data_IF_092076992283
#
_entry.id   IF_092076992283
#
_cell.length_a   1.000
_cell.length_b   1.000
_cell.length_c   1.000
_cell.angle_alpha   90.00
_cell.angle_beta   90.00
_cell.angle_gamma   90.00
#
_symmetry.space_group_name_H-M   'P 1'
#
loop_
_entity.id
_entity.type
_entity.pdbx_description
1 polymer ?
#
# COMPACT_ATOMS: atom_id res chain seq x y z
N UNK A 1 0.70 4.75 -11.05
CA UNK A 1 0.37 4.71 -9.19
C UNK A 1 -0.32 3.11 -8.88
N UNK A 2 -0.56 2.89 -7.79
CA UNK A 2 -0.84 1.82 -6.82
C UNK A 2 -1.04 2.30 -6.11
N UNK A 3 -2.27 1.91 -4.89
CA UNK A 3 -2.43 2.67 -3.82
C UNK A 3 -3.79 1.44 -3.08
N UNK A 4 -3.04 1.15 -1.91
CA UNK A 4 -4.24 0.88 -0.92
C UNK A 4 -4.64 2.13 0.21
N UNK A 5 -5.81 1.67 0.73
CA UNK A 5 -6.47 2.77 1.62
C UNK A 5 -6.55 2.64 2.88
N UNK A 6 -6.82 3.16 3.90
CA UNK A 6 -6.95 3.32 5.23
C UNK A 6 -9.03 2.98 5.04
N UNK A 7 -9.12 1.33 6.33
CA UNK A 7 -10.35 1.15 6.85
C UNK A 7 -10.67 0.47 5.33
N UNK A 8 -9.74 -0.44 4.86
CA UNK A 8 -10.04 -1.62 3.76
C UNK A 8 -10.83 -2.47 4.16
N UNK A 9 -11.91 -2.62 4.05
CA UNK A 9 -13.10 -3.88 3.90
C UNK A 9 -12.37 -4.87 3.60
N UNK A 10 -11.58 -5.38 2.29
CA UNK A 10 -11.04 -6.19 1.89
C UNK A 10 -9.73 -6.97 2.19
N UNK A 11 -9.22 -6.34 3.13
CA UNK A 11 -8.08 -6.42 4.26
C UNK A 11 -8.68 -6.51 5.89
N UNK A 12 -10.04 -6.43 6.14
CA UNK A 12 -10.31 -6.59 6.92
C UNK A 12 -10.63 -5.45 8.25
N UNK A 13 -10.60 -4.31 7.17
CA UNK A 13 -10.47 -2.81 7.79
C UNK A 13 -9.78 -2.20 9.30
N UNK A 14 -9.74 -1.35 9.65
CA UNK A 14 -8.84 -0.40 10.52
C UNK A 14 -9.14 -1.58 12.12
N UNK A 15 -9.99 -2.28 12.13
CA UNK A 15 -10.12 -3.38 13.43
C UNK A 15 -9.39 -4.76 13.50
N UNK A 16 -8.95 -4.83 11.85
CA UNK A 16 -7.73 -6.28 12.04
C UNK A 16 -6.49 -5.66 12.69
N UNK A 17 -6.11 -4.30 12.57
CA UNK A 17 -4.72 -3.80 13.31
C UNK A 17 -5.29 -2.78 14.35
N UNK A 18 -6.17 -3.72 15.10
CA UNK A 18 -6.60 -2.86 16.54
C UNK A 18 -6.78 -1.05 16.52
N UNK A 19 -6.97 -0.57 15.43
CA UNK A 19 -6.86 0.47 15.14
C UNK A 19 -5.74 1.30 15.38
N UNK A 20 -4.38 0.75 15.00
CA UNK A 20 -3.15 1.10 14.55
C UNK A 20 -2.83 1.64 13.45
N UNK A 21 -2.65 2.89 12.77
CA UNK A 21 -2.66 3.35 11.60
C UNK A 21 -1.55 2.45 11.12
N UNK A 22 -0.43 3.14 11.74
CA UNK A 22 0.92 2.33 11.85
C UNK A 22 1.23 1.37 11.41
N UNK A 23 0.43 0.27 12.06
CA UNK A 23 0.50 -1.37 11.94
C UNK A 23 -0.14 -1.22 10.30
N UNK A 24 -1.26 -0.75 10.32
CA UNK A 24 -1.91 -0.95 9.09
C UNK A 24 -1.17 -0.21 7.54
N UNK A 25 -0.54 0.54 7.84
CA UNK A 25 0.13 1.46 6.85
C UNK A 25 1.41 0.18 6.49
N UNK A 26 1.93 -0.43 7.88
CA UNK A 26 2.94 -1.47 7.34
C UNK A 26 2.90 -2.72 6.67
N UNK A 27 1.41 -3.37 7.29
CA UNK A 27 0.57 -4.21 6.33
C UNK A 27 0.72 -4.03 4.99
N UNK A 28 0.15 -2.78 4.93
CA UNK A 28 0.13 -2.65 3.00
C UNK A 28 1.34 -2.14 2.30
N UNK A 29 2.10 -1.52 3.00
CA UNK A 29 3.48 -1.24 2.27
C UNK A 29 4.15 -2.39 1.93
N UNK A 30 3.89 -3.66 2.67
CA UNK A 30 4.11 -5.07 2.21
C UNK A 30 3.38 -5.40 0.88
N UNK A 31 1.99 -5.61 1.11
CA UNK A 31 1.38 -5.99 -0.13
C UNK A 31 1.66 -4.99 -1.22
N UNK A 32 1.69 -3.49 -1.42
CA UNK A 32 2.22 -3.00 -2.40
C UNK A 32 2.93 -3.21 -2.70
N UNK A 33 4.21 -3.45 -1.77
CA UNK A 33 5.42 -4.17 -2.56
C UNK A 33 4.90 -5.47 -3.60
N UNK A 34 4.37 -6.30 -3.08
CA UNK A 34 4.25 -7.70 -3.45
C UNK A 34 3.71 -7.41 -4.88
N UNK A 35 2.76 -6.77 -4.90
CA UNK A 35 1.71 -6.38 -6.06
C UNK A 35 2.84 -5.80 -7.30
N UNK A 36 4.27 -4.86 -6.68
CA UNK A 36 4.69 -3.97 -7.43
C UNK A 36 5.15 -4.99 -8.23
N UNK A 37 6.31 -5.94 -7.65
CA UNK A 37 6.82 -7.15 -8.07
C UNK A 37 6.53 -8.08 -9.19
N UNK A 38 5.00 -8.55 -8.75
CA UNK A 38 4.27 -8.99 -9.85
C UNK A 38 4.49 -8.22 -11.35
N UNK A 39 3.55 -6.79 -11.16
CA UNK A 39 3.24 -5.94 -12.35
C UNK A 39 4.76 -5.83 -13.46
N UNK A 40 6.37 -5.29 -12.05
CA UNK A 40 7.23 -5.72 -12.88
C UNK A 40 7.77 -6.78 -13.83
N UNK A 41 6.95 -7.79 -13.81
CA UNK A 41 8.01 -9.05 -14.30
C UNK A 41 6.94 -9.29 -15.36
N UNK A 42 5.91 -8.55 -15.78
CA UNK A 42 5.15 -8.21 -16.78
C UNK A 42 5.64 -7.16 -17.78
N UNK A 43 6.29 -5.93 -17.04
CA UNK A 43 6.17 -4.74 -17.35
C UNK A 43 7.24 -4.18 -16.82
N UNK A 44 8.88 -4.59 -17.24
CA UNK A 44 9.58 -4.14 -16.67
C UNK A 44 10.30 -2.85 -16.64
N UNK A 45 9.56 -2.15 -18.06
CA UNK A 45 10.20 -0.99 -17.94
C UNK A 45 8.96 0.37 -17.60
N UNK A 46 8.18 -0.18 -16.48
CA UNK A 46 6.62 0.76 -16.07
C UNK A 46 7.88 0.77 -14.57
N UNK A 47 7.27 2.21 -14.80
CA UNK A 47 7.38 3.50 -13.22
C UNK A 47 6.19 3.09 -12.50
N UNK A 48 5.81 2.56 -11.25
CA UNK A 48 5.07 2.14 -10.29
C UNK A 48 5.29 2.95 -8.90
N UNK A 49 5.02 4.18 -8.29
CA UNK A 49 4.34 4.19 -7.63
C UNK A 49 3.91 4.03 -7.03
N UNK A 50 3.92 3.99 -5.18
CA UNK A 50 3.23 3.22 -4.30
C UNK A 50 2.79 3.93 -3.41
N UNK A 51 1.37 4.06 -2.71
CA UNK A 51 1.23 5.33 -1.77
C UNK A 51 0.20 4.28 -0.59
N UNK A 52 0.13 4.88 0.55
CA UNK A 52 -0.90 4.85 1.51
C UNK A 52 -2.22 6.03 1.34
N UNK A 53 -3.45 6.07 1.26
CA UNK A 53 -4.32 7.17 1.20
C UNK A 53 -5.24 6.45 2.50
N UNK A 54 -6.04 8.12 2.85
CA UNK A 54 -7.18 7.98 3.43
C UNK A 54 -8.30 9.17 2.13
N UNK A 55 -9.26 9.55 3.35
CA UNK A 55 -10.55 10.44 2.99
C UNK A 55 -9.78 11.61 2.46
N UNK A 56 -8.66 11.98 3.45
CA UNK A 56 -8.30 13.31 3.52
C UNK A 56 -7.01 13.75 2.66
N UNK A 57 -6.46 12.81 2.09
CA UNK A 57 -5.10 12.95 0.37
C UNK A 57 -4.21 11.47 0.95
N UNK A 58 -2.98 11.65 0.35
CA UNK A 58 -1.88 10.84 0.90
C UNK A 58 -1.32 10.81 2.32
N UNK A 59 -1.79 9.48 3.30
CA UNK A 59 -0.96 9.15 4.20
C UNK A 59 0.57 8.84 3.95
N UNK A 60 1.01 8.28 3.08
CA UNK A 60 2.81 7.81 2.57
C UNK A 60 2.63 7.76 1.76
N UNK A 61 4.02 7.90 1.52
CA UNK A 61 4.31 7.78 0.21
C UNK A 61 5.23 6.59 -0.42
N UNK A 62 5.03 5.28 -0.43
CA UNK A 62 5.53 4.11 -0.11
C UNK A 62 7.01 4.05 -1.23
N UNK A 63 8.33 3.83 -0.55
CA UNK A 63 9.86 3.90 -1.64
C UNK A 63 9.76 2.73 -1.52
N UNK A 64 10.19 1.99 -2.77
CA UNK A 64 10.89 0.79 -2.60
C UNK A 64 12.09 0.65 -2.18
N UNK A 65 12.57 -0.61 -1.83
CA UNK A 65 13.79 -0.75 -1.18
C UNK A 65 15.25 -0.44 -2.40
N UNK A 66 15.81 0.31 -2.14
CA UNK A 66 17.55 0.48 -3.13
C UNK A 66 17.89 -1.04 -3.56
#
# INVERSE_FOLDING_TARGET
MLFNHHDCAAYGGSGRFKDSIEEEIAFHREELLKARAIILTVFPLLTVDLYFIDCAGILEIIQPPQ
#
